data_IF_153610925332
#
_entry.id   IF_153610925332
#
_cell.length_a   1.000
_cell.length_b   1.000
_cell.length_c   1.000
_cell.angle_alpha   90.00
_cell.angle_beta   90.00
_cell.angle_gamma   90.00
#
_symmetry.space_group_name_H-M   'P 1'
#
loop_
_entity.id
_entity.type
_entity.pdbx_description
1 polymer ?
#
# COMPACT_ATOMS: atom_id res chain seq x y z
N UNK A 1 26.04 -0.23 -15.91
CA UNK A 1 25.63 0.08 -17.25
C UNK A 1 26.08 0.02 -17.62
N UNK A 2 26.59 -0.61 -19.18
CA UNK A 2 27.34 -0.78 -20.41
C UNK A 2 26.81 -0.33 -21.31
N UNK A 3 25.43 -0.41 -21.26
CA UNK A 3 24.82 0.16 -23.02
C UNK A 3 25.02 1.74 -23.13
N UNK A 4 25.05 2.99 -22.17
CA UNK A 4 24.84 4.12 -22.24
C UNK A 4 26.53 4.16 -22.55
N UNK A 5 27.93 3.57 -22.40
CA UNK A 5 28.82 4.01 -22.08
C UNK A 5 29.35 4.18 -23.40
N UNK A 6 29.87 5.46 -23.67
CA UNK A 6 30.39 5.98 -24.99
C UNK A 6 29.33 6.44 -26.10
N UNK A 7 28.05 6.22 -26.14
CA UNK A 7 26.88 7.29 -26.86
C UNK A 7 27.08 8.61 -26.76
N UNK A 8 26.35 9.38 -27.65
CA UNK A 8 26.39 10.77 -27.66
C UNK A 8 25.06 10.80 -26.79
N UNK A 9 25.52 12.46 -26.18
CA UNK A 9 23.79 12.27 -25.07
C UNK A 9 22.92 12.37 -25.44
N UNK A 10 22.18 12.87 -26.97
CA UNK A 10 21.63 13.09 -27.57
C UNK A 10 20.35 10.98 -27.90
N UNK A 11 21.61 10.73 -28.12
CA UNK A 11 21.24 8.87 -28.53
C UNK A 11 20.82 8.73 -27.14
N UNK A 12 21.85 8.64 -25.91
CA UNK A 12 21.42 8.56 -25.01
C UNK A 12 19.56 8.75 -23.70
N UNK A 13 19.32 9.65 -24.54
CA UNK A 13 18.39 10.35 -24.27
C UNK A 13 17.05 9.17 -24.58
N UNK A 14 17.44 8.63 -26.21
CA UNK A 14 16.41 8.39 -26.94
C UNK A 14 16.27 6.77 -26.43
N UNK A 15 16.46 6.25 -25.68
CA UNK A 15 16.87 4.82 -24.98
C UNK A 15 15.19 4.72 -24.04
N UNK A 16 14.74 4.04 -24.77
CA UNK A 16 13.46 3.51 -24.18
C UNK A 16 13.12 2.18 -23.16
N UNK A 17 12.80 2.55 -22.07
CA UNK A 17 12.01 1.27 -21.44
C UNK A 17 12.51 -0.09 -22.07
N UNK A 18 11.37 -0.05 -23.28
CA UNK A 18 11.46 -1.41 -24.02
C UNK A 18 12.53 -1.51 -24.49
N UNK A 19 13.76 -0.89 -25.05
CA UNK A 19 15.23 -1.30 -25.63
C UNK A 19 15.93 -1.68 -24.38
N UNK A 20 15.58 -1.30 -23.18
CA UNK A 20 16.58 -1.75 -22.08
C UNK A 20 16.05 -3.41 -21.49
N UNK A 21 15.35 -3.64 -21.77
CA UNK A 21 14.52 -4.87 -21.44
C UNK A 21 14.61 -5.89 -22.31
N UNK A 22 15.05 -5.25 -23.91
CA UNK A 22 15.26 -6.08 -24.68
C UNK A 22 16.77 -6.75 -24.70
N UNK A 23 17.55 -5.44 -24.26
CA UNK A 23 18.93 -5.70 -24.06
C UNK A 23 19.50 -6.67 -22.95
N UNK A 24 18.18 -6.96 -21.90
CA UNK A 24 18.60 -8.10 -20.86
C UNK A 24 17.75 -9.12 -20.64
N UNK A 25 18.44 -9.49 -22.39
CA UNK A 25 17.53 -10.91 -23.04
C UNK A 25 16.40 -11.85 -22.48
N UNK A 26 15.31 -10.27 -22.03
CA UNK A 26 13.97 -10.81 -21.68
C UNK A 26 13.91 -11.23 -20.44
N UNK A 27 13.18 -10.53 -19.24
CA UNK A 27 13.52 -10.61 -17.50
C UNK A 27 11.58 -11.54 -17.93
N UNK A 28 11.62 -12.17 -16.99
CA UNK A 28 10.58 -12.72 -16.63
C UNK A 28 9.26 -11.67 -16.55
N UNK A 29 8.72 -11.56 -16.37
CA UNK A 29 7.34 -10.50 -16.24
C UNK A 29 7.16 -10.08 -14.52
N UNK A 30 7.66 -10.73 -13.48
CA UNK A 30 7.47 -10.46 -12.16
C UNK A 30 9.05 -9.60 -11.81
N UNK A 31 9.70 -9.51 -12.69
CA UNK A 31 11.64 -8.55 -12.35
C UNK A 31 11.19 -7.51 -13.76
N UNK A 32 10.30 -7.12 -14.22
CA UNK A 32 10.31 -5.74 -15.26
C UNK A 32 10.41 -4.31 -14.53
N UNK A 33 9.18 -4.29 -13.28
CA UNK A 33 9.53 -3.08 -12.59
C UNK A 33 11.03 -2.90 -12.08
N UNK A 34 11.78 -3.44 -11.45
CA UNK A 34 13.03 -2.83 -11.66
C UNK A 34 14.11 -2.30 -12.45
N UNK A 35 13.57 -2.91 -13.65
CA UNK A 35 14.20 -2.20 -14.87
C UNK A 35 14.16 -0.96 -15.74
N UNK A 36 12.77 -0.83 -15.23
CA UNK A 36 12.32 0.69 -15.57
C UNK A 36 12.66 1.93 -14.78
N UNK A 37 13.23 1.60 -13.45
CA UNK A 37 13.88 2.41 -12.71
C UNK A 37 14.95 3.20 -13.32
N UNK A 38 16.25 2.08 -14.50
CA UNK A 38 17.65 2.35 -14.58
C UNK A 38 17.33 3.43 -16.06
N UNK A 39 16.35 3.42 -16.84
CA UNK A 39 15.73 4.16 -17.59
C UNK A 39 15.74 5.51 -17.62
N UNK A 40 14.76 5.84 -16.21
CA UNK A 40 14.06 7.31 -15.50
C UNK A 40 15.35 8.03 -15.05
N UNK A 41 15.41 6.73 -14.24
CA UNK A 41 17.22 7.34 -14.07
C UNK A 41 18.30 7.97 -14.83
N UNK A 42 18.25 7.31 -15.59
CA UNK A 42 19.81 7.85 -17.05
C UNK A 42 18.98 8.67 -17.29
N UNK A 43 17.68 9.45 -17.58
CA UNK A 43 17.33 10.55 -18.47
C UNK A 43 17.28 11.74 -17.55
N UNK A 44 16.30 11.17 -16.23
CA UNK A 44 16.70 12.54 -15.05
C UNK A 44 18.25 13.20 -14.98
N UNK A 45 19.38 12.36 -15.05
CA UNK A 45 20.54 12.36 -15.10
C UNK A 45 21.20 13.27 -16.28
N UNK A 46 21.25 13.14 -17.42
CA UNK A 46 20.96 13.80 -18.79
C UNK A 46 20.81 15.17 -18.99
N UNK A 47 19.28 15.01 -18.13
CA UNK A 47 19.03 16.39 -18.11
C UNK A 47 19.04 17.27 -17.18
N UNK A 48 19.76 16.96 -15.71
CA UNK A 48 20.38 17.45 -15.43
C UNK A 48 22.05 17.78 -15.69
N UNK A 49 22.36 16.96 -16.50
CA UNK A 49 23.63 17.24 -16.85
C UNK A 49 23.29 18.64 -18.45
N UNK A 50 22.33 18.59 -19.17
CA UNK A 50 21.69 19.51 -20.16
C UNK A 50 22.08 20.98 -19.81
N UNK A 51 22.09 21.48 -17.84
CA UNK A 51 22.11 22.51 -18.08
C UNK A 51 20.68 23.32 -17.75
N UNK A 52 19.76 22.27 -17.53
CA UNK A 52 18.28 23.08 -17.18
C UNK A 52 19.12 22.66 -15.28
N UNK A 53 19.41 24.14 -15.18
CA UNK A 53 19.49 24.71 -13.39
C UNK A 53 18.34 23.56 -12.60
N UNK A 54 18.90 23.47 -11.45
CA UNK A 54 17.54 23.07 -10.82
C UNK A 54 16.49 24.00 -10.46
N UNK A 55 15.55 23.37 -11.42
CA UNK A 55 14.30 23.51 -11.30
C UNK A 55 14.10 22.20 -10.20
N UNK A 56 14.44 22.40 -9.39
CA UNK A 56 12.59 21.95 -8.74
C UNK A 56 11.34 22.07 -9.40
N UNK A 57 10.97 21.28 -9.99
CA UNK A 57 9.52 21.29 -10.99
C UNK A 57 8.90 20.71 -9.55
N UNK A 58 8.07 22.23 -8.84
CA UNK A 58 7.08 22.10 -8.09
C UNK A 58 6.37 21.56 -9.31
N UNK A 59 5.48 20.58 -9.01
CA UNK A 59 4.33 19.87 -9.64
C UNK A 59 3.30 20.77 -9.53
N UNK A 60 2.99 21.82 -10.19
CA UNK A 60 2.10 22.80 -10.18
C UNK A 60 0.82 21.58 -10.31
N UNK A 61 0.32 20.77 -10.15
CA UNK A 61 -0.94 20.37 -9.82
C UNK A 61 -1.05 21.01 -8.44
N UNK A 62 -1.71 22.44 -8.96
CA UNK A 62 -3.21 23.02 -8.32
C UNK A 62 -3.28 22.95 -6.89
N UNK A 63 -3.21 23.51 -6.33
CA UNK A 63 -3.34 24.31 -4.68
C UNK A 63 -4.96 23.57 -4.72
N UNK A 64 -5.37 22.01 -4.60
CA UNK A 64 -6.35 22.22 -3.54
C UNK A 64 -5.80 21.37 -2.50
N UNK A 65 -5.88 22.28 -1.04
CA UNK A 65 -6.13 21.69 0.23
C UNK A 65 -6.85 20.67 0.33
N UNK A 66 -6.86 19.58 -0.78
CA UNK A 66 -7.28 18.06 -0.32
C UNK A 66 -6.26 17.21 0.71
N UNK A 67 -7.00 17.47 1.96
CA UNK A 67 -6.30 16.34 2.93
C UNK A 67 -6.00 15.08 1.92
N UNK A 68 -5.22 14.55 1.60
CA UNK A 68 -5.52 13.19 1.28
C UNK A 68 -6.93 12.34 1.20
N UNK A 69 -8.10 12.22 0.73
CA UNK A 69 -8.92 11.57 0.95
C UNK A 69 -8.45 9.93 0.35
N UNK A 70 -8.18 9.60 0.89
CA UNK A 70 -7.76 8.08 0.68
C UNK A 70 -9.30 7.49 0.57
N UNK A 71 -9.51 7.75 -0.85
CA UNK A 71 -11.18 7.31 -1.25
C UNK A 71 -10.92 5.67 -1.33
N UNK A 72 -11.30 4.93 -0.54
CA UNK A 72 -11.91 3.34 -0.79
C UNK A 72 -13.12 3.65 -0.66
N UNK A 73 -12.75 2.65 -2.08
CA UNK A 73 -14.28 2.27 -2.63
C UNK A 73 -14.75 1.53 -1.76
N UNK A 74 -16.31 1.08 -2.03
CA UNK A 74 -16.92 0.45 -0.98
C UNK A 74 -17.56 0.40 0.08
N UNK A 75 -17.09 1.05 1.29
CA UNK A 75 -16.96 1.46 2.39
C UNK A 75 -18.16 1.88 2.57
N UNK A 76 -19.06 2.83 2.01
CA UNK A 76 -20.27 3.22 2.22
C UNK A 76 -21.50 2.35 2.30
N UNK A 77 -21.24 1.49 1.06
CA UNK A 77 -21.93 0.58 0.46
C UNK A 77 -22.34 -0.53 1.93
N UNK A 78 -20.76 -0.88 2.25
CA UNK A 78 -20.96 -2.00 3.54
C UNK A 78 -21.01 -1.57 4.68
N UNK A 79 -21.05 -0.23 5.00
CA UNK A 79 -21.02 0.18 6.50
C UNK A 79 -22.47 -0.61 7.24
N UNK A 80 -22.46 -1.29 8.55
CA UNK A 80 -22.89 -2.44 9.03
C UNK A 80 -23.48 -3.88 8.29
N UNK A 81 -22.46 -4.05 7.23
CA UNK A 81 -22.81 -5.39 6.68
C UNK A 81 -21.46 -5.59 6.51
N UNK A 82 -20.55 -5.70 7.58
CA UNK A 82 -19.06 -6.02 7.16
C UNK A 82 -17.75 -4.81 7.38
N UNK A 83 -18.63 -3.38 7.21
CA UNK A 83 -17.71 -2.87 7.49
C UNK A 83 -17.96 -1.82 8.57
N UNK A 84 -17.17 -1.50 9.46
CA UNK A 84 -17.36 -0.89 10.58
C UNK A 84 -16.86 0.12 11.04
N UNK A 85 -17.07 1.76 10.92
CA UNK A 85 -16.26 3.28 10.69
C UNK A 85 -16.13 3.12 12.60
N UNK A 86 -16.90 2.40 13.28
CA UNK A 86 -16.63 2.94 15.11
C UNK A 86 -16.36 1.09 16.13
N UNK A 87 -15.93 1.72 16.77
CA UNK A 87 -15.82 0.76 17.77
C UNK A 87 -17.37 -0.56 18.24
N UNK A 88 -17.50 -1.47 18.08
CA UNK A 88 -18.53 -2.19 18.18
C UNK A 88 -18.31 -2.70 19.53
N UNK A 89 -19.46 -2.91 20.20
CA UNK A 89 -19.26 -3.04 21.84
C UNK A 89 -19.70 -4.44 21.96
N UNK A 90 -20.18 -5.36 20.96
CA UNK A 90 -20.01 -6.90 20.56
C UNK A 90 -19.40 -7.82 20.02
N UNK A 91 -18.22 -7.82 20.58
CA UNK A 91 -17.07 -8.52 19.87
C UNK A 91 -17.35 -9.79 19.40
N UNK A 92 -18.47 -10.26 19.69
CA UNK A 92 -19.13 -11.88 19.72
C UNK A 92 -19.47 -11.78 18.38
N UNK A 93 -19.79 -11.02 17.46
CA UNK A 93 -20.13 -10.88 15.93
C UNK A 93 -18.75 -11.22 14.83
N UNK A 94 -18.10 -11.11 15.63
CA UNK A 94 -16.39 -11.57 14.91
C UNK A 94 -15.89 -12.89 14.98
N UNK A 95 -16.90 -13.70 15.67
CA UNK A 95 -16.50 -14.68 16.12
C UNK A 95 -16.25 -16.16 15.02
N UNK A 96 -15.01 -16.21 14.35
CA UNK A 96 -14.55 -17.15 13.86
C UNK A 96 -14.54 -16.91 12.30
N UNK A 97 -15.14 -14.81 11.91
CA UNK A 97 -14.41 -14.38 10.99
C UNK A 97 -13.33 -13.93 10.88
N UNK A 98 -13.09 -13.68 9.79
CA UNK A 98 -12.07 -12.81 9.04
C UNK A 98 -12.04 -11.23 9.44
N UNK A 99 -11.04 -10.89 9.94
CA UNK A 99 -11.72 -9.33 10.41
C UNK A 99 -10.17 -9.03 10.28
N UNK A 100 -10.22 -7.86 9.02
CA UNK A 100 -9.28 -7.11 8.77
C UNK A 100 -9.48 -5.16 9.66
N UNK A 101 -8.34 -4.83 9.97
CA UNK A 101 -8.33 -3.42 11.19
C UNK A 101 -7.31 -2.86 9.91
N UNK A 102 -7.49 -1.93 9.80
CA UNK A 102 -6.84 -0.33 8.91
C UNK A 102 -6.15 0.36 9.88
N UNK A 103 -5.07 0.33 10.36
CA UNK A 103 -4.26 1.18 11.59
C UNK A 103 -4.74 2.66 11.09
N UNK A 104 -5.01 3.14 11.86
CA UNK A 104 -5.45 4.47 11.98
C UNK A 104 -4.50 5.69 13.10
N UNK A 105 -3.93 4.39 14.24
CA UNK A 105 -3.34 4.87 15.42
C UNK A 105 -4.03 4.05 16.23
N UNK A 106 -2.59 3.98 17.66
CA UNK A 106 -3.05 2.93 19.03
C UNK A 106 -4.04 2.16 18.96
N UNK A 107 -5.26 3.17 19.16
CA UNK A 107 -6.64 2.94 19.27
C UNK A 107 -6.76 1.38 18.30
N UNK A 108 -6.44 1.84 17.40
CA UNK A 108 -7.14 0.76 16.19
C UNK A 108 -6.14 -0.54 16.59
N UNK A 109 -4.99 -0.75 16.45
CA UNK A 109 -4.42 -1.63 17.27
C UNK A 109 -4.32 -2.38 18.45
N UNK A 110 -4.91 -1.59 19.59
CA UNK A 110 -5.67 -2.21 20.87
C UNK A 110 -6.73 -3.17 20.63
N UNK A 111 -7.58 -2.60 19.50
CA UNK A 111 -8.96 -3.15 19.29
C UNK A 111 -8.56 -4.55 18.64
N UNK A 112 -7.60 -4.42 17.70
CA UNK A 112 -6.82 -5.97 16.90
C UNK A 112 -6.69 -7.08 18.30
N UNK A 113 -5.56 -5.96 19.03
CA UNK A 113 -5.77 -7.13 20.20
C UNK A 113 -6.59 -7.97 20.47
N UNK A 114 -8.20 -6.89 21.05
CA UNK A 114 -8.95 -7.07 21.67
C UNK A 114 -9.48 -8.31 21.29
N UNK A 115 -9.98 -7.87 19.90
CA UNK A 115 -10.54 -9.25 18.70
C UNK A 115 -9.54 -10.27 18.68
N UNK A 116 -8.19 -10.80 19.17
CA UNK A 116 -7.75 -12.03 18.95
C UNK A 116 -8.26 -12.78 20.12
N UNK A 117 -8.96 -12.35 21.02
CA UNK A 117 -9.78 -13.28 22.16
C UNK A 117 -11.20 -13.91 21.19
N UNK A 118 -11.61 -13.23 20.47
CA UNK A 118 -13.03 -14.08 20.13
C UNK A 118 -12.28 -14.46 18.56
N UNK A 119 -11.73 -13.77 17.53
CA UNK A 119 -11.32 -14.50 16.41
C UNK A 119 -9.70 -14.58 16.40
N UNK A 120 -9.14 -15.80 15.80
CA UNK A 120 -8.21 -16.21 15.52
C UNK A 120 -7.46 -15.87 14.11
N UNK A 121 -8.49 -14.65 13.41
CA UNK A 121 -8.51 -14.68 11.93
C UNK A 121 -8.39 -12.95 12.21
N UNK A 122 -7.56 -12.14 12.77
CA UNK A 122 -6.98 -11.04 12.67
C UNK A 122 -6.19 -10.81 12.22
N UNK A 123 -6.62 -9.52 10.85
CA UNK A 123 -5.08 -9.00 9.91
C UNK A 123 -5.49 -7.87 9.94
N UNK A 124 -4.33 -7.08 10.72
CA UNK A 124 -4.05 -5.28 10.89
C UNK A 124 -3.38 -5.43 9.72
N UNK A 125 -3.66 -4.07 8.67
CA UNK A 125 -2.94 -3.71 8.30
C UNK A 125 -2.36 -2.02 8.27
N UNK A 126 -0.98 -1.49 7.88
CA UNK A 126 -0.58 -0.70 7.82
C UNK A 126 0.24 0.27 7.17
N UNK A 127 0.13 1.25 6.08
CA UNK A 127 0.69 1.71 5.66
C UNK A 127 2.49 2.19 6.11
N UNK A 128 2.79 2.40 7.54
CA UNK A 128 4.13 1.97 7.72
C UNK A 128 4.75 1.26 7.71
N UNK A 129 6.40 1.27 7.68
CA UNK A 129 7.27 0.47 7.42
C UNK A 129 7.32 -0.42 8.95
N UNK A 130 7.11 0.03 9.63
CA UNK A 130 7.32 -0.98 10.57
C UNK A 130 5.83 -0.67 11.79
N UNK A 131 5.21 -1.96 12.73
CA UNK A 131 4.36 -1.58 13.65
C UNK A 131 4.20 -0.42 14.40
N UNK A 132 3.00 0.05 14.06
CA UNK A 132 3.09 1.81 14.72
C UNK A 132 2.79 1.65 16.03
N UNK A 133 2.58 2.81 17.03
CA UNK A 133 2.41 3.39 18.03
C UNK A 133 3.60 2.64 18.89
N UNK A 134 3.31 3.08 20.31
CA UNK A 134 4.48 2.70 21.78
C UNK A 134 4.83 1.57 21.41
N UNK A 135 6.39 1.41 22.08
CA UNK A 135 7.29 0.74 22.07
C UNK A 135 6.41 -0.80 22.76
N UNK A 136 5.88 -0.69 23.51
CA UNK A 136 4.88 -1.94 24.78
C UNK A 136 3.65 -2.33 23.37
N UNK A 137 3.22 -1.55 23.01
CA UNK A 137 1.76 -2.07 21.97
C UNK A 137 3.04 -2.87 21.13
N UNK A 138 4.00 -2.23 20.23
CA UNK A 138 4.63 -2.93 19.46
C UNK A 138 4.92 -4.63 19.91
N UNK A 139 5.58 -4.91 21.14
CA UNK A 139 5.76 -5.83 21.63
C UNK A 139 4.38 -7.17 21.86
N UNK A 140 3.40 -6.35 22.15
CA UNK A 140 2.17 -6.98 22.18
C UNK A 140 2.09 -7.95 20.64
N UNK A 141 1.81 -6.90 19.71
CA UNK A 141 1.95 -6.70 18.45
C UNK A 141 2.22 -8.46 17.82
N UNK A 142 3.29 -8.14 18.06
CA UNK A 142 4.68 -9.13 17.77
C UNK A 142 4.34 -10.60 18.60
N UNK A 143 4.00 -10.32 20.01
CA UNK A 143 3.68 -11.95 20.80
C UNK A 143 2.21 -12.23 20.42
N UNK A 144 1.35 -11.41 19.50
CA UNK A 144 0.19 -12.21 19.79
C UNK A 144 -0.49 -12.66 18.06
N UNK A 145 -1.39 -13.61 17.99
CA UNK A 145 -1.30 -14.21 16.69
C UNK A 145 -2.08 -12.96 15.76
N UNK A 146 -2.10 -11.19 15.62
CA UNK A 146 -2.42 -10.66 15.04
C UNK A 146 -1.66 -10.44 13.72
N UNK A 147 -1.98 -11.09 12.68
CA UNK A 147 -1.18 -10.87 11.09
C UNK A 147 -1.24 -9.45 10.91
N UNK A 148 0.02 -8.77 10.87
CA UNK A 148 0.61 -7.53 10.37
C UNK A 148 1.03 -7.47 8.86
N UNK A 149 0.36 -6.60 8.37
CA UNK A 149 0.74 -6.17 6.42
C UNK A 149 0.68 -4.91 6.52
N UNK A 150 2.49 -4.51 6.33
CA UNK A 150 3.42 -3.50 6.09
C UNK A 150 3.38 -2.64 5.12
N UNK A 151 3.28 -1.51 5.02
CA UNK A 151 3.32 -0.78 3.83
C UNK A 151 2.16 -1.41 2.58
N UNK A 152 0.93 -1.28 3.49
CA UNK A 152 0.14 -1.58 2.55
C UNK A 152 -1.40 -1.10 3.18
N UNK A 153 -2.16 -0.64 2.11
CA UNK A 153 -3.28 0.08 2.11
C UNK A 153 -4.60 -0.31 1.35
N UNK A 154 -6.11 -0.33 2.39
CA UNK A 154 -6.71 -1.01 1.11
C UNK A 154 -7.47 0.11 0.13
N UNK A 155 -7.85 -0.57 -0.74
CA UNK A 155 -8.00 0.53 -2.26
C UNK A 155 -9.86 -0.15 -1.84
N UNK A 156 -10.11 -0.83 -1.66
CA UNK A 156 -11.86 -1.38 -2.35
C UNK A 156 -12.14 -2.11 -1.01
N UNK A 157 -13.30 -2.59 -1.15
CA UNK A 157 -14.49 -3.49 -0.08
C UNK A 157 -15.12 -4.02 -1.26
N UNK A 158 -15.49 -5.42 -1.52
CA UNK A 158 -15.95 -5.72 -2.29
C UNK A 158 -17.13 -6.81 -1.99
N UNK A 159 -18.50 -7.65 -2.50
CA UNK A 159 -18.98 -7.99 -1.31
C UNK A 159 -20.54 -8.12 -2.16
N UNK A 160 -21.22 -9.22 -2.17
CA UNK A 160 -22.23 -9.13 -2.89
C UNK A 160 -23.78 -8.43 -2.01
N UNK A 161 -23.75 -9.24 -0.70
CA UNK A 161 -24.91 -8.78 -0.08
C UNK A 161 -24.10 -7.78 1.39
N UNK A 162 -22.83 -8.58 1.98
CA UNK A 162 -21.90 -8.20 3.22
C UNK A 162 -20.36 -8.18 2.54
N UNK A 163 -19.72 -8.10 2.99
CA UNK A 163 -18.19 -7.74 3.02
C UNK A 163 -17.63 -9.12 2.87
N UNK A 164 -17.43 -9.74 1.29
CA UNK A 164 -16.38 -11.20 0.86
C UNK A 164 -14.98 -11.30 1.10
N UNK A 165 -14.65 -9.73 0.39
CA UNK A 165 -12.62 -9.28 0.24
C UNK A 165 -12.64 -8.17 0.30
N UNK A 166 -11.51 -8.29 -0.12
CA UNK A 166 -10.95 -6.40 -0.10
C UNK A 166 -9.35 -6.54 -0.91
N UNK A 167 -9.66 -5.30 -1.38
CA UNK A 167 -8.29 -5.38 -2.54
C UNK A 167 -7.42 -4.10 -1.69
N UNK A 168 -6.09 -4.90 -1.83
CA UNK A 168 -5.33 -4.44 -0.79
C UNK A 168 -3.81 -3.87 -2.00
N UNK A 169 -3.41 -2.71 -1.80
CA UNK A 169 -2.27 -2.19 -2.32
C UNK A 169 -1.04 -2.30 -1.48
N UNK A 170 -0.10 -3.28 -1.87
CA UNK A 170 1.28 -3.20 -1.51
C UNK A 170 2.50 -2.21 -2.09
N UNK A 171 2.71 -0.94 -0.61
CA UNK A 171 3.71 0.04 -1.30
C UNK A 171 5.03 -0.45 -1.82
N UNK A 172 5.86 -1.58 -1.24
CA UNK A 172 6.58 -2.17 -0.96
C UNK A 172 7.37 -3.18 -2.60
N UNK A 173 6.13 -3.64 -2.72
CA UNK A 173 6.39 -4.39 -4.13
C UNK A 173 5.31 -3.72 -5.30
N UNK A 174 4.57 -2.49 -5.11
CA UNK A 174 4.30 -2.20 -5.92
C UNK A 174 2.78 -3.02 -6.60
N UNK A 175 2.31 -3.91 -5.88
CA UNK A 175 1.46 -5.04 -6.43
C UNK A 175 -0.09 -4.39 -5.48
N UNK A 176 -1.32 -5.09 -6.07
CA UNK A 176 -2.50 -5.08 -5.76
C UNK A 176 -3.16 -6.35 -5.40
N UNK A 177 -3.83 -7.38 -4.54
CA UNK A 177 -4.08 -8.44 -4.31
C UNK A 177 -5.89 -8.31 -3.63
N UNK A 178 -6.24 -9.30 -3.44
CA UNK A 178 -7.47 -9.38 -2.91
C UNK A 178 -7.12 -10.23 -2.02
N UNK A 179 -8.03 -9.96 -0.62
CA UNK A 179 -7.75 -10.36 0.59
C UNK A 179 -9.28 -10.99 0.99
N UNK A 180 -9.76 -12.16 1.02
CA UNK A 180 -10.63 -12.51 1.61
C UNK A 180 -10.97 -12.25 3.23
N UNK A 181 -11.84 -11.20 3.21
CA UNK A 181 -12.03 -11.28 4.77
C UNK A 181 -14.04 -10.72 4.84
N UNK A 182 -14.09 -11.45 6.11
CA UNK A 182 -15.62 -11.15 6.35
C UNK A 182 -16.41 -9.95 7.10
N UNK A 183 -14.98 -9.24 7.45
CA UNK A 183 -15.18 -8.11 8.45
C UNK A 183 -14.20 -7.17 8.33
N UNK A 184 -14.20 -5.79 8.42
CA UNK A 184 -13.46 -4.39 7.73
C UNK A 184 -13.69 -3.35 8.72
N UNK A 185 -12.52 -2.98 9.83
CA UNK A 185 -12.80 -2.42 11.20
C UNK A 185 -11.59 -0.77 10.36
N UNK A 186 -12.61 0.44 10.71
CA UNK A 186 -11.48 1.37 10.16
C UNK A 186 -12.44 2.37 11.39
N UNK A 187 -11.14 2.38 12.51
CA UNK A 187 -11.74 3.53 13.51
C UNK A 187 -11.29 4.94 13.10
N UNK A 188 -12.02 5.78 12.50
CA UNK A 188 -12.10 6.84 12.50
C UNK A 188 -12.18 7.60 13.54
N UNK A 189 -11.42 9.20 14.21
CA UNK A 189 -11.51 9.67 14.97
C UNK A 189 -12.16 10.64 14.94
#
# INVERSE_FOLDING_TARGET
>A
TTMAKGMKVNDAYEISRKDVAEELDGLPPIKMHCSNLAADALKAAIDNYRGKEDTYVELEHKRCEASELKIVLGIDEFLGKGVYKKKVEDLSEFRDKRVLVIDTGDESLEYALELTNYTGRVIAVTSAKSVPGSESLRKKIKMSDVKMIHQSDLLEVMGTDDVEKVKIHDFDEDEQYELFVDSVIILED
#
